data_IF_251452692784
#
_entry.id   IF_251452692784
#
_cell.length_a   1.000
_cell.length_b   1.000
_cell.length_c   1.000
_cell.angle_alpha   90.00
_cell.angle_beta   90.00
_cell.angle_gamma   90.00
#
_symmetry.space_group_name_H-M   'P 1'
#
loop_
_entity.id
_entity.type
_entity.pdbx_description
1 polymer ?
#
# COMPACT_ATOMS: atom_id res chain seq x y z
N UNK A 1 -28.35 -0.09 45.29
CA UNK A 1 -27.99 0.26 44.08
C UNK A 1 -27.12 0.46 43.28
N UNK A 2 -27.29 -1.01 42.40
CA UNK A 2 -26.03 -0.93 41.10
C UNK A 2 -25.43 0.14 40.74
N UNK A 3 -24.62 0.71 40.65
CA UNK A 3 -23.63 1.45 40.08
C UNK A 3 -23.76 0.82 38.88
N UNK A 4 -23.84 1.79 37.72
CA UNK A 4 -24.17 1.83 36.41
C UNK A 4 -22.85 2.04 35.93
N UNK A 5 -21.69 1.33 35.63
CA UNK A 5 -20.58 1.04 34.93
C UNK A 5 -21.01 2.06 33.55
N UNK A 6 -20.18 3.27 33.51
CA UNK A 6 -20.15 4.10 33.18
C UNK A 6 -19.66 3.42 31.23
N UNK A 7 -20.69 3.72 30.82
CA UNK A 7 -20.16 3.18 29.17
C UNK A 7 -19.27 3.71 28.63
N UNK A 8 -17.80 3.47 28.70
CA UNK A 8 -16.99 3.76 28.15
C UNK A 8 -17.05 4.99 26.92
N UNK A 9 -16.99 6.21 26.65
CA UNK A 9 -17.49 7.23 25.60
C UNK A 9 -15.97 6.93 24.77
N UNK A 10 -16.66 5.73 24.01
CA UNK A 10 -15.09 5.88 22.74
C UNK A 10 -14.66 6.71 21.76
N UNK A 11 -13.50 7.61 21.86
CA UNK A 11 -13.41 8.48 21.17
C UNK A 11 -13.49 7.86 19.52
N UNK A 12 -14.56 9.62 19.31
CA UNK A 12 -14.58 8.65 17.28
C UNK A 12 -13.24 8.92 16.57
N UNK A 13 -13.24 7.92 15.77
CA UNK A 13 -12.06 7.53 14.57
C UNK A 13 -12.62 8.26 14.24
N UNK A 14 -11.97 9.89 13.44
CA UNK A 14 -12.20 10.29 12.46
C UNK A 14 -10.60 11.15 11.95
N UNK A 15 -10.59 11.16 10.42
CA UNK A 15 -9.81 12.20 10.15
C UNK A 15 -9.72 13.12 9.01
N UNK A 16 -8.92 14.02 8.62
CA UNK A 16 -9.05 15.05 7.45
C UNK A 16 -7.65 14.70 7.09
N UNK A 17 -7.54 14.53 5.79
CA UNK A 17 -5.92 14.74 4.70
C UNK A 17 -5.98 15.90 4.24
N UNK A 18 -5.16 16.93 3.91
CA UNK A 18 -4.97 17.25 2.61
C UNK A 18 -3.64 16.56 1.96
N UNK A 19 -3.56 16.46 0.31
CA UNK A 19 -2.76 15.86 -0.41
C UNK A 19 -2.43 17.03 -1.63
N UNK A 20 -1.80 17.46 -2.32
CA UNK A 20 -1.39 18.53 -3.27
C UNK A 20 0.16 18.18 -3.62
N UNK A 21 -0.16 17.57 -5.25
CA UNK A 21 0.95 17.47 -6.30
C UNK A 21 0.74 18.93 -7.49
N UNK A 22 1.69 18.30 -8.37
CA UNK A 22 1.26 19.49 -9.53
C UNK A 22 -0.03 18.53 -10.09
N UNK A 23 0.35 17.60 -10.12
CA UNK A 23 -1.21 16.65 -11.07
C UNK A 23 -2.16 16.80 -10.33
N UNK A 24 -2.45 16.50 -8.99
CA UNK A 24 -3.89 16.16 -7.82
C UNK A 24 -3.85 17.48 -7.05
N UNK A 25 -5.04 17.89 -6.52
CA UNK A 25 -5.19 18.50 -5.23
C UNK A 25 -6.29 17.92 -4.57
N UNK A 26 -5.93 17.45 -3.42
CA UNK A 26 -7.08 15.98 -2.57
C UNK A 26 -7.31 16.62 -1.69
N UNK A 27 -8.89 16.67 -1.18
CA UNK A 27 -9.43 16.93 0.24
C UNK A 27 -10.08 15.41 0.64
N UNK A 28 -9.74 14.86 1.84
CA UNK A 28 -9.97 13.87 2.64
C UNK A 28 -10.61 13.81 4.00
N UNK A 29 -12.37 13.76 4.19
CA UNK A 29 -12.10 13.87 5.55
C UNK A 29 -13.20 12.33 5.51
N UNK A 30 -12.50 11.61 6.67
CA UNK A 30 -13.24 9.98 7.07
C UNK A 30 -13.64 9.99 8.34
N UNK A 31 -14.41 9.24 8.54
CA UNK A 31 -14.85 8.78 10.33
C UNK A 31 -15.68 7.68 9.92
N UNK A 32 -14.42 6.52 10.78
CA UNK A 32 -14.91 5.00 10.83
C UNK A 32 -15.99 4.53 11.69
N UNK A 33 -16.36 5.26 12.32
CA UNK A 33 -17.32 4.76 13.33
C UNK A 33 -18.66 5.69 13.75
N UNK A 34 -19.32 5.23 12.12
CA UNK A 34 -20.62 5.93 11.88
C UNK A 34 -22.00 5.13 12.34
N UNK A 35 -22.52 5.26 13.87
CA UNK A 35 -23.18 4.62 14.30
C UNK A 35 -24.58 4.36 13.42
N UNK A 36 -25.40 3.75 13.25
CA UNK A 36 -26.84 4.47 12.18
C UNK A 36 -27.65 4.49 13.59
N UNK A 37 -27.39 4.46 14.75
CA UNK A 37 -28.57 4.67 15.76
C UNK A 37 -28.29 6.21 16.38
N UNK A 38 -26.96 6.56 16.12
CA UNK A 38 -26.53 7.63 16.75
C UNK A 38 -26.24 9.12 15.11
N UNK A 39 -25.90 8.65 14.67
CA UNK A 39 -25.81 9.55 13.56
C UNK A 39 -26.02 9.07 12.53
N UNK A 40 -26.64 9.84 10.79
CA UNK A 40 -26.50 8.71 9.68
C UNK A 40 -25.28 8.71 8.86
N UNK A 41 -25.01 8.12 7.89
CA UNK A 41 -23.61 8.12 7.21
C UNK A 41 -24.01 9.27 6.55
N UNK A 42 -22.14 10.01 6.46
CA UNK A 42 -22.45 11.24 5.34
C UNK A 42 -21.68 10.93 4.20
N UNK A 43 -21.85 10.99 3.22
CA UNK A 43 -20.97 10.14 1.91
C UNK A 43 -21.04 11.48 0.64
N UNK A 44 -19.92 12.18 0.19
CA UNK A 44 -19.99 12.82 -1.16
C UNK A 44 -18.80 12.85 -1.34
N UNK A 45 -18.81 12.07 -2.69
CA UNK A 45 -17.42 11.55 -3.13
C UNK A 45 -17.54 12.08 -4.76
N UNK A 46 -16.19 12.88 -4.81
CA UNK A 46 -16.39 13.68 -5.95
C UNK A 46 -14.51 13.64 -6.97
N UNK A 47 -14.31 12.67 -7.44
CA UNK A 47 -12.78 12.58 -7.40
C UNK A 47 -13.13 13.10 -8.99
N UNK A 48 -14.05 13.31 -10.00
CA UNK A 48 -14.26 13.32 -11.23
C UNK A 48 -14.40 12.45 -12.09
N UNK A 49 -14.03 10.85 -11.83
CA UNK A 49 -14.24 9.80 -12.49
C UNK A 49 -15.56 9.11 -11.78
N UNK A 50 -17.04 9.23 -12.49
CA UNK A 50 -18.09 8.88 -12.37
C UNK A 50 -18.21 7.61 -11.47
N UNK A 51 -17.49 6.06 -12.11
CA UNK A 51 -17.42 4.94 -11.77
C UNK A 51 -16.30 5.22 -10.41
N UNK A 52 -14.92 5.90 -10.23
CA UNK A 52 -14.85 5.53 -9.27
C UNK A 52 -15.37 6.15 -7.92
N UNK A 53 -15.88 7.43 -8.17
CA UNK A 53 -16.93 7.89 -6.99
C UNK A 53 -18.03 6.89 -7.16
N UNK A 54 -18.54 6.07 -7.44
CA UNK A 54 -19.41 4.98 -7.15
C UNK A 54 -19.02 4.17 -6.34
N UNK A 55 -17.56 3.27 -6.44
CA UNK A 55 -16.66 2.18 -5.93
C UNK A 55 -16.96 2.57 -4.45
N UNK A 56 -16.01 4.32 -4.54
CA UNK A 56 -15.81 4.81 -2.72
C UNK A 56 -16.99 5.07 -2.23
N UNK A 57 -18.26 5.51 -2.95
CA UNK A 57 -19.33 5.57 -2.20
C UNK A 57 -19.87 4.25 -1.73
N UNK A 58 -19.23 2.88 -2.31
CA UNK A 58 -19.81 1.77 -1.96
C UNK A 58 -19.28 1.40 -1.05
N UNK A 59 -18.01 1.40 -1.16
CA UNK A 59 -17.08 1.45 0.38
C UNK A 59 -17.11 1.79 1.20
N UNK A 60 -17.62 3.36 1.61
CA UNK A 60 -18.09 3.76 2.50
C UNK A 60 -19.38 3.99 3.39
N UNK A 61 -20.72 3.27 2.18
CA UNK A 61 -21.53 2.85 2.58
C UNK A 61 -21.54 1.41 3.67
N UNK A 62 -20.94 0.35 2.81
CA UNK A 62 -20.93 -0.48 3.09
C UNK A 62 -19.82 -0.88 4.39
N UNK A 63 -18.95 0.04 4.32
CA UNK A 63 -17.88 -0.10 5.73
C UNK A 63 -18.42 0.65 7.18
N UNK A 64 -19.72 1.12 7.06
CA UNK A 64 -20.12 1.93 8.13
C UNK A 64 -19.42 3.11 8.48
N UNK A 65 -18.77 3.82 7.09
CA UNK A 65 -18.35 4.93 7.21
C UNK A 65 -18.86 5.98 6.51
N UNK A 66 -18.42 7.30 7.21
CA UNK A 66 -18.63 8.60 6.48
C UNK A 66 -17.31 8.93 5.96
N UNK A 67 -17.68 9.40 4.53
CA UNK A 67 -16.46 9.84 3.60
C UNK A 67 -16.76 11.25 3.26
N UNK A 68 -16.26 12.45 3.24
CA UNK A 68 -16.00 13.20 1.98
C UNK A 68 -14.75 13.62 1.50
N UNK A 69 -15.19 13.30 -0.07
CA UNK A 69 -13.53 13.19 -0.68
C UNK A 69 -13.94 13.84 -2.04
N UNK A 70 -12.73 14.94 -2.03
CA UNK A 70 -12.83 16.22 -3.17
C UNK A 70 -11.66 15.50 -3.97
N UNK A 71 -11.43 15.80 -5.10
CA UNK A 71 -10.05 15.93 -6.42
C UNK A 71 -10.36 16.88 -7.14
N UNK A 72 -9.31 17.21 -7.38
CA UNK A 72 -9.07 18.22 -8.73
C UNK A 72 -7.81 17.61 -9.19
N UNK A 73 -7.94 16.99 -10.23
CA UNK A 73 -6.93 16.24 -10.89
C UNK A 73 -6.75 16.46 -12.60
N UNK A 74 -5.58 16.32 -13.03
CA UNK A 74 -5.30 16.16 -14.36
C UNK A 74 -5.94 15.48 -15.37
N UNK A 75 -7.42 15.49 -15.23
CA UNK A 75 -8.30 14.06 -15.94
C UNK A 75 -8.19 14.53 -17.38
N UNK A 76 -7.75 15.56 -18.47
CA UNK A 76 -7.05 15.60 -19.70
C UNK A 76 -5.92 14.84 -20.05
N UNK A 77 -5.22 14.46 -19.20
CA UNK A 77 -3.78 13.26 -19.92
C UNK A 77 -5.14 12.25 -19.55
N UNK A 78 -5.08 11.14 -18.51
CA UNK A 78 -5.76 9.81 -18.50
C UNK A 78 -5.89 10.01 -16.88
N UNK A 79 -6.64 8.88 -16.59
CA UNK A 79 -7.38 8.92 -14.88
C UNK A 79 -6.48 8.39 -14.00
N UNK A 80 -5.63 8.29 -14.37
CA UNK A 80 -4.21 7.28 -13.32
C UNK A 80 -3.72 8.67 -11.93
N UNK A 81 -3.29 9.16 -12.47
CA UNK A 81 -2.68 10.24 -11.11
C UNK A 81 -4.42 10.28 -10.32
N UNK A 82 -5.39 10.53 -10.48
CA UNK A 82 -6.71 11.23 -9.86
C UNK A 82 -6.65 9.96 -9.37
N UNK A 83 -6.85 8.89 -9.77
CA UNK A 83 -7.69 7.53 -9.19
C UNK A 83 -6.14 6.87 -7.91
N UNK A 84 -4.95 7.09 -8.77
CA UNK A 84 -3.95 6.84 -7.27
C UNK A 84 -4.04 7.69 -6.75
N UNK A 85 -4.13 8.61 -6.46
CA UNK A 85 -3.73 9.58 -5.68
C UNK A 85 -4.91 9.86 -4.46
N UNK A 86 -6.43 9.49 -4.74
CA UNK A 86 -7.37 9.56 -4.14
C UNK A 86 -7.23 8.44 -3.22
N UNK A 87 -6.72 6.83 -3.75
CA UNK A 87 -6.71 5.61 -2.90
C UNK A 87 -5.60 6.28 -1.73
N UNK A 88 -4.43 6.74 -2.28
CA UNK A 88 -3.30 7.12 -1.13
C UNK A 88 -3.59 8.18 -0.09
N UNK A 89 -4.74 9.24 -0.59
CA UNK A 89 -5.27 9.97 0.12
C UNK A 89 -6.14 9.51 1.30
N UNK A 90 -6.72 8.67 1.24
CA UNK A 90 -8.16 7.62 1.39
C UNK A 90 -6.74 6.99 2.43
N UNK A 91 -5.97 6.08 2.06
CA UNK A 91 -5.64 5.27 3.02
C UNK A 91 -4.60 6.18 4.07
N UNK A 92 -4.20 7.48 3.72
CA UNK A 92 -3.51 8.03 4.15
C UNK A 92 -4.68 8.72 5.91
N UNK A 93 -5.94 8.85 5.47
CA UNK A 93 -7.24 9.07 6.44
C UNK A 93 -7.67 8.09 6.91
N UNK A 94 -7.28 6.85 6.64
CA UNK A 94 -7.82 5.64 6.77
C UNK A 94 -6.92 5.40 8.41
N UNK A 95 -5.77 5.16 7.34
CA UNK A 95 -4.49 5.08 9.06
C UNK A 95 -4.48 6.11 9.97
N UNK A 96 -4.89 7.43 9.77
CA UNK A 96 -4.79 8.32 10.76
C UNK A 96 -6.41 8.57 11.45
N UNK A 97 -7.07 8.16 10.84
CA UNK A 97 -8.41 8.31 11.58
C UNK A 97 -8.19 6.61 12.67
N UNK A 98 -8.02 5.58 12.47
CA UNK A 98 -7.88 4.45 13.03
C UNK A 98 -6.57 4.48 14.60
N UNK A 99 -5.65 5.64 14.14
CA UNK A 99 -4.79 5.79 15.38
C UNK A 99 -4.15 4.36 16.15
N UNK A 100 -3.85 4.54 16.96
CA UNK A 100 -2.82 3.04 17.52
C UNK A 100 -4.03 1.97 17.48
N UNK A 101 -3.02 1.15 16.69
CA UNK A 101 -3.72 -0.55 16.67
C UNK A 101 -3.66 -1.35 18.00
N UNK A 102 -4.45 -0.91 18.62
CA UNK A 102 -4.86 -1.52 20.08
C UNK A 102 -6.59 -1.65 19.99
N UNK A 103 -6.96 -2.90 21.06
CA UNK A 103 -8.44 -3.20 21.22
C UNK A 103 -9.30 -3.18 19.80
N UNK A 104 -8.83 -3.51 18.77
CA UNK A 104 -9.53 -3.72 17.43
C UNK A 104 -9.23 -5.65 17.10
N UNK A 105 -10.02 -6.01 16.04
CA UNK A 105 -10.28 -7.26 16.38
C UNK A 105 -8.97 -7.54 15.16
N UNK A 106 -8.45 -6.59 14.25
CA UNK A 106 -6.98 -6.46 13.23
C UNK A 106 -7.54 -7.05 12.16
N UNK A 107 -8.15 -8.19 12.08
CA UNK A 107 -7.98 -9.09 10.95
C UNK A 107 -9.81 -8.93 10.97
N UNK A 108 -9.71 -8.66 9.07
CA UNK A 108 -11.19 -9.04 9.04
C UNK A 108 -10.90 -9.55 7.53
N UNK A 109 -12.35 -10.35 7.27
CA UNK A 109 -12.82 -10.75 5.94
C UNK A 109 -14.22 -10.49 5.50
N UNK A 110 -14.53 -10.44 4.80
CA UNK A 110 -15.61 -10.04 3.57
C UNK A 110 -15.64 -10.98 2.18
N UNK A 111 -16.79 -11.44 2.19
CA UNK A 111 -17.71 -11.82 0.71
C UNK A 111 -18.57 -10.86 0.51
N UNK A 112 -18.90 -10.66 -1.05
CA UNK A 112 -20.04 -9.93 -1.38
C UNK A 112 -20.39 -10.23 -2.67
N UNK A 113 -21.49 -10.59 -2.52
CA UNK A 113 -22.11 -10.92 -4.02
C UNK A 113 -22.26 -9.61 -4.94
N UNK A 114 -22.74 -9.48 -6.32
CA UNK A 114 -23.31 -8.47 -7.18
C UNK A 114 -23.74 -9.55 -8.44
N UNK A 115 -25.10 -10.06 -7.93
CA UNK A 115 -25.22 -10.60 -9.32
C UNK A 115 -24.80 -11.96 -9.61
N UNK A 116 -24.40 -12.37 -10.52
CA UNK A 116 -23.04 -13.71 -11.15
C UNK A 116 -22.24 -13.63 -10.26
N UNK A 117 -21.38 -11.84 -10.00
CA UNK A 117 -20.08 -11.69 -9.71
C UNK A 117 -20.50 -12.21 -7.97
N UNK A 118 -19.28 -12.69 -7.35
CA UNK A 118 -18.48 -12.65 -6.42
C UNK A 118 -17.37 -12.37 -6.16
N UNK A 119 -17.19 -11.72 -5.17
CA UNK A 119 -15.46 -11.50 -4.55
C UNK A 119 -15.19 -11.16 -3.34
N UNK A 120 -14.30 -11.95 -2.42
CA UNK A 120 -13.68 -11.33 -1.23
C UNK A 120 -12.76 -11.09 -1.04
N UNK A 121 -12.66 -10.05 -0.27
CA UNK A 121 -11.43 -9.00 0.47
C UNK A 121 -11.38 -9.69 2.24
N UNK A 122 -9.72 -9.86 2.17
CA UNK A 122 -9.07 -10.03 3.41
C UNK A 122 -8.01 -8.92 3.71
N UNK A 123 -8.43 -8.65 5.03
CA UNK A 123 -7.71 -7.10 5.47
C UNK A 123 -6.67 -7.72 7.19
N UNK A 124 -5.40 -7.63 6.90
CA UNK A 124 -4.96 -7.40 8.25
C UNK A 124 -4.16 -6.28 8.31
N UNK A 125 -4.66 -5.61 9.64
CA UNK A 125 -3.92 -3.80 9.84
C UNK A 125 -2.65 -4.29 10.88
N UNK A 126 -1.98 -4.45 10.01
CA UNK A 126 -0.69 -4.81 10.23
C UNK A 126 0.57 -4.20 10.01
N UNK A 127 0.73 -2.91 9.85
CA UNK A 127 1.59 -1.95 9.71
C UNK A 127 2.82 -2.60 8.65
N UNK A 128 2.15 -3.46 7.68
CA UNK A 128 3.31 -4.19 6.86
C UNK A 128 2.62 -3.75 5.44
N UNK A 129 2.97 -2.92 4.67
CA UNK A 129 1.82 -2.71 3.37
C UNK A 129 2.27 -3.68 2.62
N UNK A 130 1.10 -4.35 2.12
CA UNK A 130 1.24 -5.30 0.88
C UNK A 130 -0.06 -5.52 0.06
N UNK A 131 -0.53 -5.62 -1.02
CA UNK A 131 -1.61 -5.84 -1.72
C UNK A 131 -1.14 -7.09 -3.08
N UNK A 132 -2.71 -8.18 -2.68
CA UNK A 132 -2.90 -8.84 -3.92
C UNK A 132 -4.24 -8.46 -3.92
N UNK A 133 -4.16 -8.16 -5.67
CA UNK A 133 -6.08 -7.56 -6.20
C UNK A 133 -6.18 -8.86 -7.53
N UNK A 134 -6.66 -9.32 -7.43
CA UNK A 134 -6.79 -9.87 -8.74
C UNK A 134 -8.86 -10.20 -8.75
N UNK A 135 -8.67 -9.33 -9.76
CA UNK A 135 -10.62 -9.17 -9.63
C UNK A 135 -10.99 -9.97 -11.48
N UNK A 136 -10.03 -9.98 -11.98
CA UNK A 136 -9.76 -11.16 -13.43
C UNK A 136 -11.41 -10.54 -14.80
N UNK A 137 -10.76 -8.68 -14.58
CA UNK A 137 -11.48 -7.69 -15.41
C UNK A 137 -11.08 -8.06 -16.82
N UNK A 138 -12.14 -7.96 -17.73
CA UNK A 138 -11.69 -8.38 -19.49
C UNK A 138 -11.97 -6.87 -20.23
N UNK A 139 -12.61 -5.86 -19.35
CA UNK A 139 -13.15 -4.91 -20.56
C UNK A 139 -11.57 -3.81 -20.16
N UNK A 140 -11.71 -2.89 -21.34
CA UNK A 140 -10.68 -2.07 -21.23
C UNK A 140 -11.03 -0.53 -19.84
N UNK A 141 -12.10 -0.31 -19.93
CA UNK A 141 -12.80 0.49 -18.71
C UNK A 141 -13.98 0.42 -18.42
N UNK A 142 -14.63 0.91 -17.54
CA UNK A 142 -15.68 1.17 -16.72
C UNK A 142 -16.06 2.57 -16.85
N UNK A 143 -16.98 2.98 -17.39
CA UNK A 143 -17.33 4.59 -17.67
C UNK A 143 -15.71 5.13 -18.05
N UNK A 144 -15.81 6.26 -16.60
CA UNK A 144 -14.47 7.26 -17.22
C UNK A 144 -12.97 6.09 -16.70
N UNK A 145 -13.02 5.37 -15.84
CA UNK A 145 -12.13 4.36 -15.01
C UNK A 145 -11.64 3.40 -16.11
N UNK A 146 -10.33 3.36 -16.24
CA UNK A 146 -9.23 2.09 -17.01
C UNK A 146 -9.44 1.15 -15.79
N UNK A 147 -9.68 -0.35 -16.47
CA UNK A 147 -9.93 -1.25 -15.44
C UNK A 147 -8.55 -1.36 -14.67
N UNK A 148 -7.63 -0.99 -15.57
CA UNK A 148 -6.29 -1.42 -14.97
C UNK A 148 -5.99 -0.89 -13.65
N UNK A 149 -6.58 0.58 -13.34
CA UNK A 149 -6.43 1.43 -12.31
C UNK A 149 -7.56 1.29 -10.87
N UNK A 150 -8.23 0.05 -11.22
CA UNK A 150 -9.02 -0.67 -9.80
C UNK A 150 -8.25 -1.66 -9.15
N UNK A 151 -7.54 -2.39 -9.74
CA UNK A 151 -6.70 -3.19 -8.62
C UNK A 151 -5.28 -1.92 -8.02
N UNK A 152 -5.14 -1.16 -8.84
CA UNK A 152 -4.29 -0.39 -8.33
C UNK A 152 -4.88 0.78 -7.22
N UNK A 153 -5.66 1.13 -7.53
CA UNK A 153 -6.46 1.67 -6.19
C UNK A 153 -6.38 0.98 -4.83
N UNK A 154 -7.02 -0.32 -5.15
CA UNK A 154 -6.40 -1.13 -3.98
C UNK A 154 -5.07 -1.43 -3.22
N UNK A 155 -3.88 -1.31 -4.18
CA UNK A 155 -2.37 -1.49 -3.78
C UNK A 155 -2.34 0.07 -2.96
N UNK A 156 -2.43 0.89 -3.93
CA UNK A 156 -2.24 2.43 -3.48
C UNK A 156 -2.65 2.99 -2.27
N UNK A 157 -4.22 2.43 -1.72
CA UNK A 157 -5.00 2.48 -0.95
C UNK A 157 -4.44 1.50 0.62
N UNK A 158 -3.87 0.36 0.05
CA UNK A 158 -3.07 -0.66 1.03
C UNK A 158 -1.92 -0.07 1.39
N UNK A 159 -0.96 0.67 0.51
CA UNK A 159 -0.15 0.87 0.81
C UNK A 159 0.61 2.30 1.95
N UNK A 160 -0.77 3.23 1.65
CA UNK A 160 -0.34 4.63 2.33
C UNK A 160 -1.50 4.27 3.88
N UNK A 161 -2.59 3.58 3.80
CA UNK A 161 -2.93 2.99 4.97
C UNK A 161 -1.92 1.89 5.56
N UNK A 162 -1.03 1.62 5.20
CA UNK A 162 -0.11 0.23 5.92
C UNK A 162 -0.84 -0.56 6.54
N UNK A 163 -1.61 -1.72 5.57
CA UNK A 163 -2.19 -2.88 5.56
C UNK A 163 -1.78 -3.87 5.12
N UNK A 164 -2.19 -4.88 5.25
CA UNK A 164 -1.74 -6.45 4.09
C UNK A 164 -3.31 -6.15 4.11
N UNK A 165 -3.47 -6.73 2.47
CA UNK A 165 -4.99 -6.36 1.54
C UNK A 165 -4.85 -7.40 0.90
N UNK A 166 -5.50 -8.40 0.58
CA UNK A 166 -5.92 -9.51 -0.35
C UNK A 166 -7.51 -9.43 -0.83
N UNK A 167 -7.40 -9.22 -2.36
CA UNK A 167 -9.06 -8.97 -2.87
C UNK A 167 -9.32 -9.88 -3.63
N UNK A 168 -9.81 -10.81 -3.66
CA UNK A 168 -10.04 -11.73 -5.26
C UNK A 168 -11.39 -11.37 -5.85
N UNK A 169 -11.44 -11.58 -6.96
CA UNK A 169 -13.14 -12.00 -7.99
C UNK A 169 -13.18 -13.48 -8.21
N UNK A 170 -13.72 -14.16 -6.99
CA UNK A 170 -14.05 -15.39 -7.61
C UNK A 170 -14.70 -16.30 -8.70
N UNK A 171 -15.58 -15.52 -8.96
CA UNK A 171 -16.44 -15.39 -10.59
C UNK A 171 -17.23 -14.14 -10.69
N UNK A 172 -17.56 -13.98 -11.72
CA UNK A 172 -18.66 -13.02 -12.19
C UNK A 172 -18.29 -12.89 -14.13
N UNK A 173 -19.27 -12.39 -14.60
CA UNK A 173 -19.16 -12.18 -15.92
C UNK A 173 -19.01 -10.66 -17.04
N UNK A 174 -19.97 -9.66 -15.88
CA UNK A 174 -19.50 -8.17 -15.43
C UNK A 174 -18.91 -7.65 -15.11
N UNK A 175 -17.76 -7.02 -15.54
CA UNK A 175 -16.53 -6.37 -15.29
C UNK A 175 -17.17 -5.18 -13.70
N UNK A 176 -18.52 -4.30 -14.03
CA UNK A 176 -18.70 -3.53 -12.86
C UNK A 176 -19.42 -4.66 -12.23
N UNK A 177 -19.89 -5.73 -11.91
CA UNK A 177 -20.30 -6.58 -11.02
C UNK A 177 -19.44 -6.90 -9.94
N UNK A 178 -18.27 -7.55 -11.18
CA UNK A 178 -16.93 -8.10 -10.68
C UNK A 178 -15.97 -6.83 -9.54
N UNK A 179 -15.98 -5.16 -10.63
CA UNK A 179 -15.21 -4.56 -9.65
C UNK A 179 -15.70 -3.82 -8.06
N UNK A 180 -17.54 -3.81 -8.38
CA UNK A 180 -18.27 -3.29 -7.53
C UNK A 180 -18.32 -4.24 -5.87
N UNK A 181 -18.67 -5.84 -6.82
CA UNK A 181 -18.33 -6.57 -5.30
C UNK A 181 -17.11 -6.71 -4.77
N UNK A 182 -16.08 -6.17 -4.75
CA UNK A 182 -14.71 -6.66 -4.93
C UNK A 182 -14.29 -5.71 -3.63
N UNK A 183 -15.21 -3.89 -3.88
CA UNK A 183 -15.38 -2.61 -3.04
C UNK A 183 -16.00 -3.25 -2.08
N UNK A 184 -17.07 -3.80 -1.95
CA UNK A 184 -18.65 -3.86 -1.56
C UNK A 184 -17.27 -5.48 -0.56
N UNK A 185 -16.83 -6.22 -0.77
CA UNK A 185 -16.56 -7.06 0.56
C UNK A 185 -15.25 -6.43 0.69
N UNK A 186 -14.55 -5.64 0.47
CA UNK A 186 -13.41 -4.74 0.94
C UNK A 186 -13.98 -3.74 2.66
N UNK A 187 -15.29 -3.39 1.92
CA UNK A 187 -15.93 -2.83 2.99
C UNK A 187 -16.26 -3.18 4.28
N UNK A 188 -16.68 -4.57 4.23
CA UNK A 188 -17.05 -5.71 4.98
C UNK A 188 -15.59 -5.98 5.91
N UNK A 189 -15.01 -6.21 5.16
CA UNK A 189 -13.73 -6.94 5.65
C UNK A 189 -12.95 -5.75 6.52
N UNK A 190 -13.10 -4.20 6.36
CA UNK A 190 -12.32 -3.25 6.72
C UNK A 190 -13.50 -3.10 8.34
N UNK A 191 -14.66 -3.08 8.39
CA UNK A 191 -15.74 -3.52 9.39
C UNK A 191 -15.14 -3.72 10.28
N UNK A 192 -14.95 -5.24 9.78
CA UNK A 192 -14.88 -6.42 10.43
C UNK A 192 -13.42 -6.20 11.44
N UNK A 193 -12.51 -5.81 11.02
CA UNK A 193 -10.92 -5.47 11.07
C UNK A 193 -10.77 -4.13 12.32
N UNK A 194 -11.67 -3.34 11.76
CA UNK A 194 -11.80 -2.18 13.03
C UNK A 194 -12.57 -2.15 14.28
N UNK A 195 -13.67 -3.24 14.28
CA UNK A 195 -14.42 -3.17 15.54
C UNK A 195 -13.69 -3.57 16.44
N UNK A 196 -13.98 -2.50 17.23
CA UNK A 196 -13.59 -2.77 19.07
C UNK A 196 -13.97 -4.27 19.72
N UNK A 197 -12.99 -4.54 20.28
CA UNK A 197 -12.90 -5.80 21.15
C UNK A 197 -13.09 -5.66 22.61
N UNK A 198 -12.79 -4.24 23.09
CA UNK A 198 -13.68 -3.46 24.26
C UNK A 198 -12.04 -3.91 25.16
N UNK A 199 -11.27 -4.75 24.61
CA UNK A 199 -9.68 -4.40 25.35
C UNK A 199 -9.04 -3.23 24.78
N UNK A 200 -8.00 -3.05 25.58
CA UNK A 200 -7.18 -2.73 25.52
C UNK A 200 -5.14 -3.06 25.05
N UNK A 201 -5.91 -4.02 24.57
CA UNK A 201 -4.49 -4.79 24.07
C UNK A 201 -3.86 -4.85 22.44
N UNK A 202 -2.84 -4.84 22.60
CA UNK A 202 -2.13 -4.81 20.98
C UNK A 202 -2.43 -6.65 20.45
N UNK A 203 -3.35 -6.39 19.45
CA UNK A 203 -3.65 -7.23 19.01
C UNK A 203 -1.80 -8.45 18.34
N UNK A 204 -0.95 -8.55 18.91
CA UNK A 204 0.56 -8.84 18.40
C UNK A 204 0.96 -9.26 19.28
N UNK A 205 1.60 -10.76 18.91
CA UNK A 205 2.51 -11.56 19.99
C UNK A 205 3.83 -10.88 19.85
N UNK A 206 4.01 -9.29 18.91
CA UNK A 206 5.64 -9.09 19.27
C UNK A 206 4.93 -7.79 20.39
N UNK A 207 3.79 -7.35 20.73
CA UNK A 207 3.55 -7.01 22.23
C UNK A 207 3.51 -4.93 21.49
N UNK A 208 4.07 -4.90 20.27
CA UNK A 208 4.14 -3.74 19.16
C UNK A 208 3.99 -3.76 17.93
N UNK A 209 3.06 -2.54 17.38
CA UNK A 209 2.87 -2.41 16.44
C UNK A 209 3.82 -0.98 15.78
N UNK A 210 5.12 -1.02 15.37
CA UNK A 210 6.43 0.01 14.69
C UNK A 210 5.39 0.91 14.61
N UNK A 211 4.79 1.93 15.38
CA UNK A 211 4.55 3.16 14.41
C UNK A 211 5.76 3.23 13.62
N UNK A 212 5.21 4.01 12.05
CA UNK A 212 6.16 3.65 10.93
C UNK A 212 7.12 4.91 11.27
N UNK A 213 7.85 5.16 11.58
CA UNK A 213 8.96 6.14 12.08
C UNK A 213 9.15 6.14 10.38
N UNK A 214 9.63 7.38 9.92
CA UNK A 214 9.97 8.63 8.51
C UNK A 214 11.62 7.65 8.64
N UNK A 215 12.14 6.78 9.65
CA UNK A 215 13.20 6.28 9.47
C UNK A 215 13.49 5.03 8.58
N UNK A 216 12.35 4.01 9.12
CA UNK A 216 11.70 2.99 8.07
C UNK A 216 11.49 2.68 6.66
N UNK A 217 10.66 3.91 6.33
CA UNK A 217 10.66 4.55 5.20
C UNK A 217 11.78 4.61 3.99
N UNK A 218 12.77 5.21 4.78
CA UNK A 218 14.24 5.67 4.34
C UNK A 218 15.03 4.31 3.75
N UNK A 219 14.87 3.52 4.87
CA UNK A 219 15.73 2.19 4.56
C UNK A 219 15.08 1.20 3.83
N UNK A 220 13.49 0.96 3.70
CA UNK A 220 12.78 0.41 2.73
C UNK A 220 13.36 0.89 1.36
N UNK A 221 12.83 2.40 1.02
CA UNK A 221 12.52 2.69 -0.37
C UNK A 221 14.75 3.15 -0.91
N UNK A 222 16.08 3.03 0.01
CA UNK A 222 16.89 2.41 -0.06
C UNK A 222 17.28 0.95 -0.23
N UNK A 223 16.12 0.72 0.18
CA UNK A 223 16.56 -1.39 -0.55
C UNK A 223 15.66 -1.52 -1.78
N UNK A 224 15.22 -0.86 -1.81
CA UNK A 224 13.72 -0.66 -3.47
C UNK A 224 14.61 -0.42 -4.31
N UNK A 225 15.31 0.88 -4.10
CA UNK A 225 16.16 1.76 -5.20
C UNK A 225 17.78 0.88 -5.73
N UNK A 226 17.99 0.16 -4.55
CA UNK A 226 19.33 -1.09 -4.43
C UNK A 226 19.08 -2.23 -5.05
N UNK A 227 18.03 -2.59 -5.33
CA UNK A 227 17.27 -3.47 -5.92
C UNK A 227 17.40 -3.55 -7.69
N UNK A 228 15.99 -2.25 -7.76
CA UNK A 228 16.17 -1.80 -8.74
C UNK A 228 17.45 -1.29 -9.81
N UNK A 229 18.74 -0.83 -9.12
CA UNK A 229 19.94 -0.61 -9.44
C UNK A 229 20.51 -1.82 -9.85
N UNK A 230 20.55 -3.07 -9.14
CA UNK A 230 21.04 -4.44 -9.17
C UNK A 230 19.90 -5.17 -10.41
N UNK A 231 19.32 -4.77 -10.46
CA UNK A 231 18.05 -5.25 -11.99
C UNK A 231 18.85 -4.82 -13.02
N UNK A 232 18.91 -3.21 -13.04
CA UNK A 232 19.45 -2.69 -13.83
C UNK A 232 21.09 -2.85 -14.36
N UNK A 233 21.88 -3.19 -13.68
CA UNK A 233 23.26 -4.15 -13.75
C UNK A 233 23.41 -5.30 -14.16
N UNK A 234 22.25 -6.19 -14.34
CA UNK A 234 22.25 -7.35 -14.45
C UNK A 234 21.44 -7.37 -15.63
N UNK A 235 21.05 -6.73 -16.88
CA UNK A 235 19.62 -6.30 -17.54
C UNK A 235 20.90 -5.88 -18.98
N UNK A 236 22.13 -5.09 -18.52
CA UNK A 236 22.76 -4.05 -19.55
C UNK A 236 23.94 -4.46 -19.65
N UNK A 237 24.08 -5.50 -21.12
CA UNK A 237 25.29 -5.71 -21.95
C UNK A 237 26.43 -4.45 -21.90
N UNK A 238 25.98 -3.78 -21.78
CA UNK A 238 27.22 -2.51 -21.92
C UNK A 238 28.15 -1.78 -20.47
N UNK A 239 29.29 -1.75 -21.13
CA UNK A 239 30.66 -2.03 -20.27
C UNK A 239 30.86 -0.45 -19.47
N UNK A 240 30.24 0.38 -20.11
CA UNK A 240 30.78 2.07 -19.40
C UNK A 240 29.74 1.89 -18.54
N UNK A 241 28.26 2.05 -19.10
CA UNK A 241 27.66 1.66 -17.43
C UNK A 241 27.70 1.44 -16.17
N UNK A 242 28.46 -0.10 -16.28
CA UNK A 242 28.84 -0.90 -14.81
C UNK A 242 29.99 0.17 -14.42
N UNK A 243 30.98 1.09 -14.97
CA UNK A 243 31.73 1.80 -14.71
C UNK A 243 31.29 3.26 -14.04
N UNK A 244 30.26 3.18 -14.21
CA UNK A 244 29.92 4.76 -14.16
C UNK A 244 28.59 4.91 -12.82
N UNK A 245 28.17 3.28 -12.66
CA UNK A 245 27.44 2.97 -11.35
C UNK A 245 27.96 2.99 -10.37
N UNK A 246 29.13 2.29 -10.52
CA UNK A 246 30.29 1.50 -9.61
C UNK A 246 30.54 2.85 -8.39
N UNK A 247 30.61 3.99 -8.93
CA UNK A 247 31.36 4.93 -8.23
C UNK A 247 29.74 5.90 -7.25
N UNK A 248 28.42 5.76 -8.00
CA UNK A 248 27.55 5.75 -7.04
C UNK A 248 27.57 5.15 -6.10
N UNK A 249 27.26 3.56 -6.52
CA UNK A 249 27.17 2.52 -5.41
C UNK A 249 28.31 2.18 -4.14
N UNK A 250 29.55 2.70 -4.59
CA UNK A 250 30.43 3.13 -3.27
C UNK A 250 30.18 3.92 -2.62
N UNK A 251 29.91 5.05 -3.07
CA UNK A 251 29.61 5.70 -1.91
C UNK A 251 28.27 5.84 -1.64
N UNK A 252 27.06 5.03 -1.92
CA UNK A 252 26.05 4.86 -1.20
C UNK A 252 26.23 3.73 0.00
N UNK A 253 27.32 2.60 -0.45
CA UNK A 253 27.71 1.77 0.76
C UNK A 253 28.45 2.41 2.32
N UNK A 254 29.51 3.21 1.42
CA UNK A 254 30.22 4.02 2.67
C UNK A 254 29.49 5.01 3.50
N UNK A 255 27.97 5.40 2.68
CA UNK A 255 27.38 6.22 3.46
C UNK A 255 26.51 5.54 4.64
N UNK A 256 25.82 4.56 4.07
CA UNK A 256 24.82 3.06 4.79
C UNK A 256 25.95 2.44 5.89
N UNK A 257 27.17 2.16 5.68
CA UNK A 257 27.95 1.39 6.95
C UNK A 257 28.37 2.62 7.91
N UNK A 258 28.30 4.25 7.61
CA UNK A 258 29.14 4.73 8.70
C UNK A 258 28.01 5.45 9.42
N UNK A 259 26.54 4.96 8.74
CA UNK A 259 24.89 5.41 9.99
C UNK A 259 25.16 5.13 11.20
N UNK A 260 24.91 5.10 11.86
CA UNK A 260 24.88 4.63 13.39
C UNK A 260 23.55 3.61 13.76
N UNK A 261 22.36 3.61 12.42
CA UNK A 261 21.30 2.68 12.40
C UNK A 261 21.81 0.88 12.10
N UNK A 262 23.09 1.42 11.83
CA UNK A 262 22.96 -0.30 10.88
C UNK A 262 23.28 -1.61 12.30
N UNK A 263 22.44 -2.49 12.67
CA UNK A 263 22.58 -3.82 13.69
C UNK A 263 23.81 -4.53 13.11
N UNK A 264 24.45 -4.87 13.31
CA UNK A 264 25.74 -6.17 13.06
C UNK A 264 25.88 -6.77 12.19
N UNK A 265 24.17 -7.63 12.45
CA UNK A 265 23.97 -8.11 10.95
C UNK A 265 23.55 -7.73 10.10
N UNK A 266 22.86 -6.70 9.82
CA UNK A 266 23.29 -5.83 8.09
C UNK A 266 24.68 -5.63 7.92
N UNK A 267 25.49 -5.19 8.42
CA UNK A 267 27.43 -5.01 8.61
C UNK A 267 27.68 -6.87 8.03
N UNK A 268 27.00 -7.56 8.44
CA UNK A 268 27.94 -8.96 8.35
C UNK A 268 27.64 -9.21 6.59
N UNK A 269 26.31 -9.08 6.40
CA UNK A 269 25.58 -9.40 5.26
C UNK A 269 25.81 -8.54 3.60
N UNK A 270 25.69 -6.69 4.53
CA UNK A 270 26.72 -6.00 3.48
C UNK A 270 28.34 -6.27 2.98
N UNK A 271 29.08 -6.46 4.14
CA UNK A 271 30.42 -6.90 3.56
C UNK A 271 30.45 -8.23 2.82
N UNK A 272 29.36 -9.16 3.06
CA UNK A 272 29.50 -10.43 2.19
C UNK A 272 29.38 -10.16 1.24
N UNK A 273 28.35 -9.46 0.42
CA UNK A 273 27.94 -8.88 -0.47
C UNK A 273 28.77 -8.11 -1.15
N UNK A 274 29.57 -7.38 -0.53
CA UNK A 274 30.45 -6.85 -1.42
C UNK A 274 31.82 -7.48 -1.43
N UNK A 275 32.17 -8.32 -0.42
CA UNK A 275 32.81 -9.95 -0.92
C UNK A 275 32.74 -11.00 -2.12
N UNK A 276 31.47 -10.67 -2.03
CA UNK A 276 31.24 -11.44 -3.22
C UNK A 276 31.16 -11.15 -4.70
N UNK A 277 30.97 -9.31 -4.55
CA UNK A 277 31.60 -8.43 -6.06
C UNK A 277 32.27 -8.25 -6.15
N UNK A 278 33.47 -7.93 -4.94
CA UNK A 278 34.81 -8.61 -5.44
C UNK A 278 35.68 -9.76 -5.84
N UNK A 279 34.91 -10.55 -5.53
CA UNK A 279 35.42 -12.07 -5.52
C UNK A 279 34.67 -12.54 -7.16
N UNK A 280 34.10 -11.63 -7.65
CA UNK A 280 33.18 -11.91 -8.79
C UNK A 280 34.21 -11.22 -10.06
N UNK A 281 34.32 -10.03 -9.11
CA UNK A 281 35.13 -8.79 -10.21
C UNK A 281 36.87 -9.36 -10.83
N UNK A 282 37.27 -9.66 -9.63
CA UNK A 282 38.78 -10.66 -9.61
C UNK A 282 38.44 -11.88 -10.58
N UNK A 283 37.58 -13.14 -10.51
CA UNK A 283 37.56 -13.90 -11.52
C UNK A 283 37.27 -13.64 -13.36
N UNK A 284 36.48 -12.16 -13.24
CA UNK A 284 36.16 -11.72 -14.60
C UNK A 284 37.08 -11.16 -15.09
N UNK A 285 38.08 -10.64 -14.40
CA UNK A 285 39.25 -10.05 -14.56
C UNK A 285 40.22 -11.11 -15.15
N UNK A 286 40.58 -12.12 -14.64
CA UNK A 286 41.66 -13.07 -14.89
C UNK A 286 40.90 -13.90 -15.76
N UNK A 287 39.69 -14.06 -16.43
CA UNK A 287 38.63 -14.73 -17.63
C UNK A 287 39.30 -14.09 -18.53
N UNK A 288 39.27 -12.70 -18.70
CA UNK A 288 39.70 -11.99 -20.02
C UNK A 288 40.92 -11.69 -19.77
N UNK A 289 42.32 -11.42 -18.66
CA UNK A 289 43.71 -11.95 -18.96
C UNK A 289 44.11 -13.17 -19.20
N UNK A 290 43.47 -14.37 -19.17
CA UNK A 290 43.43 -15.79 -20.00
C UNK A 290 42.91 -15.62 -21.57
N UNK A 291 41.66 -14.80 -21.88
CA UNK A 291 41.24 -14.81 -22.95
C UNK A 291 42.23 -14.81 -24.20
N UNK A 292 42.86 -13.18 -23.64
CA UNK A 292 43.89 -12.70 -24.38
C UNK A 292 44.99 -13.29 -24.44
N UNK A 293 45.20 -14.28 -23.37
CA UNK A 293 46.63 -15.08 -23.64
C UNK A 293 46.63 -16.27 -25.28
N UNK A 294 45.27 -16.69 -25.22
CA UNK A 294 45.11 -17.62 -25.99
C UNK A 294 45.16 -17.19 -27.60
N UNK A 295 44.79 -15.89 -27.69
CA UNK A 295 44.28 -14.96 -28.93
C UNK A 295 46.44 -14.72 -29.22
N UNK A 296 47.09 -14.97 -29.19
CA UNK A 296 48.00 -14.52 -28.77
C UNK A 296 49.21 -15.83 -29.33
N UNK A 297 48.80 -17.29 -29.54
CA UNK A 297 49.62 -18.33 -29.92
C UNK A 297 49.00 -18.87 -31.62
#
# INVERSE_FOLDING_TARGET
MASAASAGTFEARSATVSRVTNETKIQVSLSLDTHPTLAPQTISVKTGIGFLDHMLHALAKHGGMSLTLACDGDLWIDDHHTAEDCALALGAAFKKALGPVKGIKRYGTGHAPLDEALSRAVIDISSRPYCIAELGLKREKIGDLSCEMIPHVFHSFAMEAGVTLHVDCLRGDNDHHRSESAFKALALAIKEAITRTGSDDVPSTKGEYAAFSDAQSSEQRASMQAMRLLTLLFSSCDTNFALRSRRSLSRMAQRYVSSSAAKTINRLIFCSLLAIISWSTAIFEALITNAQFVACQ
#
